data_IF_532801732626
#
_entry.id   IF_532801732626
#
_cell.length_a   1.000
_cell.length_b   1.000
_cell.length_c   1.000
_cell.angle_alpha   90.00
_cell.angle_beta   90.00
_cell.angle_gamma   90.00
#
_symmetry.space_group_name_H-M   'P 1'
#
loop_
_entity.id
_entity.type
_entity.pdbx_description
1 polymer ?
#
# COMPACT_ATOMS: atom_id res chain seq x y z
N UNK A 1 21.90 -6.75 21.21
CA UNK A 1 21.85 -5.70 20.00
C UNK A 1 21.12 -5.59 19.39
N UNK A 2 20.11 -6.54 19.15
CA UNK A 2 19.04 -6.58 17.86
C UNK A 2 17.67 -5.57 17.59
N UNK A 3 17.68 -4.60 18.87
CA UNK A 3 16.33 -3.89 18.67
C UNK A 3 16.92 -2.76 17.86
N UNK A 4 17.47 -1.98 17.56
CA UNK A 4 18.38 -0.80 17.22
C UNK A 4 18.30 -0.54 15.80
N UNK A 5 18.34 -1.76 14.85
CA UNK A 5 18.50 -1.82 13.88
C UNK A 5 17.04 -2.16 12.92
N UNK A 6 16.29 -2.65 13.72
CA UNK A 6 14.64 -2.77 13.49
C UNK A 6 13.64 -1.31 13.01
N UNK A 7 13.74 -0.30 13.96
CA UNK A 7 13.39 0.90 13.69
C UNK A 7 13.94 1.74 13.11
N UNK A 8 15.14 1.91 12.80
CA UNK A 8 15.59 2.24 11.46
C UNK A 8 15.25 1.66 10.46
N UNK A 9 15.35 0.67 9.88
CA UNK A 9 14.76 -0.42 9.18
C UNK A 9 13.25 -0.11 8.67
N UNK A 10 12.36 0.17 9.75
CA UNK A 10 11.22 0.62 9.46
C UNK A 10 11.30 2.00 9.03
N UNK A 11 12.09 3.41 9.34
CA UNK A 11 11.68 4.59 8.67
C UNK A 11 12.54 4.49 7.61
N UNK A 12 13.44 3.88 6.94
CA UNK A 12 14.28 3.36 5.71
C UNK A 12 13.08 2.85 4.67
N UNK A 13 12.10 1.83 5.43
CA UNK A 13 11.14 1.61 4.46
C UNK A 13 9.58 2.43 4.35
N UNK A 14 9.81 3.19 5.28
CA UNK A 14 7.99 4.23 5.10
C UNK A 14 8.75 5.27 4.27
N UNK A 15 10.36 5.92 4.26
CA UNK A 15 11.02 6.72 3.54
C UNK A 15 11.14 6.55 1.62
N UNK A 16 11.17 5.09 1.64
CA UNK A 16 11.21 4.53 0.28
C UNK A 16 10.03 4.53 -0.30
N UNK A 17 9.11 3.79 0.20
CA UNK A 17 7.49 3.90 0.57
C UNK A 17 7.09 5.62 0.07
N UNK A 18 7.68 6.45 0.65
CA UNK A 18 7.33 8.05 0.48
C UNK A 18 7.55 8.70 -0.85
N UNK A 19 9.08 8.56 -1.20
CA UNK A 19 9.77 8.59 -2.43
C UNK A 19 8.98 8.03 -3.51
N UNK A 20 8.31 7.20 -3.37
CA UNK A 20 7.47 6.51 -5.24
C UNK A 20 6.35 7.75 -4.84
N UNK A 21 5.80 8.04 -3.95
CA UNK A 21 4.75 8.85 -4.11
C UNK A 21 5.43 10.60 -4.46
N UNK A 22 6.53 10.68 -4.10
CA UNK A 22 7.35 12.09 -4.64
C UNK A 22 7.79 11.82 -6.56
N UNK A 23 8.35 11.27 -6.96
CA UNK A 23 8.67 10.79 -8.00
C UNK A 23 7.19 11.00 -9.11
N UNK A 24 6.02 10.57 -8.45
CA UNK A 24 4.97 11.13 -8.83
C UNK A 24 4.68 13.01 -9.36
N UNK A 25 5.46 13.61 -8.71
CA UNK A 25 4.91 15.18 -8.49
C UNK A 25 6.28 16.18 -9.50
N UNK A 26 6.94 15.12 -9.99
CA UNK A 26 7.37 15.40 -11.46
C UNK A 26 7.16 14.99 -12.48
N UNK A 27 6.33 14.09 -12.78
CA UNK A 27 6.18 13.33 -13.93
C UNK A 27 4.55 13.34 -14.09
N UNK A 28 4.28 14.02 -15.26
CA UNK A 28 2.72 14.71 -15.80
C UNK A 28 1.67 13.04 -16.20
N UNK A 29 2.22 11.55 -16.30
CA UNK A 29 1.85 10.63 -16.77
C UNK A 29 1.26 9.84 -15.83
N UNK A 30 -0.17 9.43 -16.10
CA UNK A 30 -1.40 8.48 -15.20
C UNK A 30 -0.62 7.49 -14.71
N UNK A 31 0.45 6.91 -14.54
CA UNK A 31 0.99 5.78 -14.63
C UNK A 31 3.00 5.76 -13.95
N UNK A 32 2.72 6.42 -12.86
CA UNK A 32 4.25 6.28 -12.17
C UNK A 32 4.80 4.85 -12.12
N UNK A 33 5.58 4.67 -12.79
CA UNK A 33 6.28 3.15 -12.72
C UNK A 33 7.57 3.76 -11.54
N UNK A 34 8.19 3.25 -10.37
CA UNK A 34 9.17 3.88 -9.43
C UNK A 34 10.16 3.39 -10.53
N UNK A 35 11.44 4.04 -9.80
CA UNK A 35 12.88 4.44 -10.39
C UNK A 35 13.29 2.87 -9.90
N UNK A 36 13.87 2.24 -10.77
CA UNK A 36 14.82 1.05 -10.51
C UNK A 36 15.78 0.85 -9.43
N UNK A 37 16.39 2.08 -8.94
CA UNK A 37 16.69 2.19 -8.19
C UNK A 37 16.43 2.56 -6.79
N UNK A 38 15.03 3.02 -6.94
CA UNK A 38 14.07 3.12 -5.37
C UNK A 38 13.02 1.11 -5.03
N UNK A 39 13.29 0.95 -6.51
CA UNK A 39 12.54 -0.88 -6.49
C UNK A 39 13.79 -1.35 -5.80
N UNK A 40 14.86 -1.27 -6.19
CA UNK A 40 16.08 -1.84 -5.87
C UNK A 40 16.37 -1.81 -4.21
N UNK A 41 16.38 -0.77 -4.26
CA UNK A 41 15.96 -0.23 -2.30
C UNK A 41 14.77 -1.03 -1.98
N UNK A 42 14.01 -1.08 -2.25
CA UNK A 42 12.28 -2.00 -1.97
C UNK A 42 13.13 -3.52 -1.26
N UNK A 43 13.84 -3.44 -2.67
CA UNK A 43 13.93 -5.40 -2.92
C UNK A 43 14.87 -5.48 -1.60
N UNK A 44 15.95 -4.59 -1.17
CA UNK A 44 17.09 -4.77 -0.21
C UNK A 44 16.20 -4.70 1.29
N UNK A 45 15.36 -4.09 1.35
CA UNK A 45 14.06 -3.97 2.69
C UNK A 45 13.42 -4.88 2.49
N UNK A 46 12.59 -5.19 1.58
CA UNK A 46 12.02 -6.40 1.84
C UNK A 46 11.82 -7.75 0.60
N UNK A 47 12.78 -8.40 0.86
CA UNK A 47 13.23 -8.92 -0.17
C UNK A 47 12.15 -10.70 -0.65
N UNK A 48 11.41 -10.44 0.39
CA UNK A 48 10.40 -12.02 -0.06
C UNK A 48 8.94 -11.55 0.22
N UNK A 49 8.70 -10.10 0.30
CA UNK A 49 7.26 -9.56 0.50
C UNK A 49 6.99 -8.53 -0.92
N UNK A 50 8.26 -7.83 -1.31
CA UNK A 50 8.36 -7.00 -2.35
C UNK A 50 7.25 -7.43 -3.43
N UNK A 51 7.84 -8.74 -4.30
CA UNK A 51 7.10 -9.03 -5.21
C UNK A 51 6.29 -9.75 -5.43
N UNK A 52 5.32 -10.12 -4.22
CA UNK A 52 4.33 -10.17 -3.96
C UNK A 52 3.08 -9.00 -3.63
N UNK A 53 3.87 -8.20 -3.09
CA UNK A 53 2.97 -6.88 -2.85
C UNK A 53 2.90 -5.98 -4.35
N UNK A 54 3.89 -5.90 -5.21
CA UNK A 54 3.75 -6.06 -6.62
C UNK A 54 2.56 -6.13 -7.76
N UNK A 55 3.04 -7.99 -7.64
CA UNK A 55 2.25 -8.51 -8.35
C UNK A 55 0.23 -8.28 -7.98
N UNK A 56 -0.06 -7.64 -6.35
CA UNK A 56 -1.24 -7.83 -6.12
C UNK A 56 -1.75 -6.58 -6.75
N UNK A 57 -0.98 -4.98 -6.26
CA UNK A 57 -0.86 -3.70 -7.35
C UNK A 57 -1.52 -4.29 -8.28
N UNK A 58 -0.18 -4.69 -9.42
CA UNK A 58 -0.43 -4.57 -10.75
C UNK A 58 -1.90 -5.03 -11.38
N UNK A 59 -2.46 -6.32 -10.03
CA UNK A 59 -3.54 -7.03 -10.62
C UNK A 59 -4.81 -6.71 -9.68
N UNK A 60 -4.69 -5.19 -9.29
CA UNK A 60 -5.80 -4.27 -9.18
C UNK A 60 -6.55 -5.22 -7.65
N UNK A 61 -5.64 -5.65 -6.95
CA UNK A 61 -6.22 -6.09 -5.21
C UNK A 61 -6.30 -5.65 -4.20
N UNK A 62 -6.23 -4.56 -4.44
CA UNK A 62 -6.03 -4.01 -3.57
C UNK A 62 -7.65 -2.64 -3.66
N UNK A 63 -8.28 -2.86 -2.62
CA UNK A 63 -9.65 -1.97 -2.70
C UNK A 63 -9.72 -1.09 -1.09
N UNK A 64 -10.03 0.00 -1.83
CA UNK A 64 -10.29 1.51 -0.88
C UNK A 64 -11.82 0.82 -0.64
N UNK A 65 -12.66 0.71 0.73
CA UNK A 65 -13.80 0.42 0.86
C UNK A 65 -14.06 1.61 1.61
N UNK A 66 -15.16 2.72 1.27
CA UNK A 66 -15.97 3.70 1.63
C UNK A 66 -17.19 3.74 1.77
N UNK A 67 -17.71 3.92 3.65
CA UNK A 67 -19.02 3.84 4.17
C UNK A 67 -19.24 5.29 3.53
N UNK A 68 -20.82 5.37 3.95
CA UNK A 68 -22.00 5.97 3.60
C UNK A 68 -21.83 7.28 4.66
N UNK A 69 -21.06 6.97 5.55
CA UNK A 69 -20.64 7.96 6.88
C UNK A 69 -19.35 8.40 6.36
N UNK A 70 -18.52 8.52 5.47
CA UNK A 70 -17.11 8.50 5.25
C UNK A 70 -16.05 7.97 5.93
N UNK A 71 -17.10 6.87 6.51
CA UNK A 71 -15.16 5.87 7.10
C UNK A 71 -14.66 5.05 5.99
N UNK A 72 -13.37 4.78 6.14
CA UNK A 72 -12.30 3.94 4.88
C UNK A 72 -12.08 2.81 5.92
N UNK A 73 -11.46 1.72 4.88
CA UNK A 73 -10.69 0.47 5.63
C UNK A 73 -10.22 0.14 3.97
N UNK A 74 -8.90 -0.53 4.08
CA UNK A 74 -8.13 -0.52 2.72
C UNK A 74 -8.09 -2.22 2.72
N UNK A 75 -9.36 -2.82 2.11
CA UNK A 75 -8.98 -4.50 2.10
C UNK A 75 -8.23 -5.43 1.13
N UNK A 76 -6.64 -5.70 1.44
CA UNK A 76 -5.86 -6.31 0.78
C UNK A 76 -4.96 -7.06 2.34
N UNK A 77 -4.67 -8.72 1.37
CA UNK A 77 -3.89 -9.75 2.14
C UNK A 77 -2.75 -9.39 2.84
N UNK A 78 -1.85 -8.31 1.65
CA UNK A 78 -0.71 -7.76 2.17
C UNK A 78 -0.41 -6.43 2.38
N UNK A 79 -0.06 -5.94 3.19
CA UNK A 79 -0.03 -4.61 4.08
C UNK A 79 1.04 -3.87 2.92
N UNK A 80 1.82 -4.10 2.68
CA UNK A 80 2.76 -3.67 1.97
C UNK A 80 2.51 -3.35 0.25
N UNK A 81 1.44 -4.01 -0.33
CA UNK A 81 0.85 -3.62 -1.25
C UNK A 81 -0.37 -2.46 -1.29
N UNK A 82 -0.91 -2.31 0.01
CA UNK A 82 -1.80 -1.71 0.75
C UNK A 82 -1.07 0.26 0.71
N UNK A 83 -0.18 0.04 0.99
CA UNK A 83 1.05 1.32 1.13
C UNK A 83 1.82 1.50 -0.27
N UNK A 84 1.69 0.64 -1.02
CA UNK A 84 2.42 1.05 -2.72
C UNK A 84 1.11 1.45 -2.68
N UNK A 85 -0.12 0.40 -3.11
CA UNK A 85 -0.92 1.09 -4.05
C UNK A 85 -1.44 2.45 -3.73
N UNK A 86 -1.79 3.11 -1.93
CA UNK A 86 -1.70 4.11 -1.69
C UNK A 86 -1.12 5.19 -1.85
N UNK A 87 0.00 5.09 -2.23
CA UNK A 87 1.22 6.32 -2.62
C UNK A 87 1.15 6.24 -4.25
N UNK A 88 0.79 5.10 -5.03
CA UNK A 88 0.72 5.05 -6.70
C UNK A 88 -1.33 5.39 -7.00
N UNK A 89 -1.99 6.02 -6.22
CA UNK A 89 -2.94 6.37 -6.16
C UNK A 89 -4.17 4.79 -7.26
N UNK A 90 -3.18 4.00 -7.25
CA UNK A 90 -3.76 2.66 -8.33
C UNK A 90 -4.75 1.60 -7.30
N UNK A 91 -5.72 3.04 -6.60
CA UNK A 91 -6.76 2.12 -5.46
C UNK A 91 -8.28 2.02 -6.00
N UNK A 92 -8.26 1.06 -5.90
CA UNK A 92 -10.09 0.67 -6.56
C UNK A 92 -11.01 1.18 -5.58
N UNK A 93 -11.67 2.29 -5.73
CA UNK A 93 -12.97 2.59 -4.52
C UNK A 93 -14.16 2.07 -4.88
N UNK A 94 -14.38 1.55 -3.59
CA UNK A 94 -15.61 0.97 -3.49
C UNK A 94 -17.17 1.36 -2.72
N UNK A 95 -18.00 2.22 -2.56
CA UNK A 95 -18.65 2.84 -1.90
C UNK A 95 -19.92 1.74 -1.55
N UNK A 96 -20.27 1.99 -0.11
CA UNK A 96 -20.88 0.52 0.33
C UNK A 96 -21.86 1.43 1.48
N UNK A 97 -22.86 0.60 2.15
CA UNK A 97 -23.84 1.02 3.25
C UNK A 97 -23.17 1.05 4.34
N UNK A 98 -23.29 1.90 5.43
CA UNK A 98 -22.62 1.49 6.79
C UNK A 98 -23.00 -0.08 7.74
N UNK A 99 -24.57 -0.68 7.24
CA UNK A 99 -24.39 -1.64 7.69
C UNK A 99 -23.36 -2.65 6.87
N UNK A 100 -23.22 -2.98 6.01
CA UNK A 100 -22.13 -3.75 4.86
C UNK A 100 -20.88 -3.33 5.05
N UNK A 101 -20.99 -2.04 5.73
CA UNK A 101 -19.13 -1.98 6.02
C UNK A 101 -18.95 -2.36 7.52
N UNK A 102 -20.40 -2.29 8.68
CA UNK A 102 -20.01 -3.24 9.82
C UNK A 102 -19.88 -4.67 9.58
N UNK A 103 -20.70 -5.37 8.54
CA UNK A 103 -20.62 -6.81 8.22
C UNK A 103 -18.94 -7.22 7.94
N UNK A 104 -18.42 -6.28 7.41
CA UNK A 104 -17.07 -6.14 6.95
C UNK A 104 -16.24 -6.25 8.09
N UNK A 105 -16.43 -5.26 8.88
CA UNK A 105 -15.64 -5.08 10.33
C UNK A 105 -15.38 -6.32 11.23
N UNK A 106 -16.66 -6.93 11.46
CA UNK A 106 -17.21 -8.15 12.48
C UNK A 106 -16.61 -9.57 11.36
N UNK A 107 -16.32 -9.72 9.76
CA UNK A 107 -16.14 -10.63 9.29
C UNK A 107 -14.33 -10.71 9.52
N UNK A 108 -13.89 -10.18 9.54
CA UNK A 108 -12.18 -10.01 9.88
C UNK A 108 -12.07 -10.68 11.43
N UNK A 109 -12.84 -10.73 12.18
CA UNK A 109 -12.67 -10.98 13.66
C UNK A 109 -12.88 -12.67 13.94
N UNK A 110 -12.76 -13.19 12.64
CA UNK A 110 -12.79 -15.32 13.36
C UNK A 110 -11.23 -15.73 12.50
#
# INVERSE_FOLDING_TARGET
>A
MAKVCTKKLREIALQLVKEIANERKDSQEDAVVPSDELFSALHVVFPQTLQQAVDLVDRDCVTKVISASGRELFQCKHVLAVYISQNLETLNERNISDEDFAKILTEVND
#
